data_IF_856053992030
#
_entry.id   IF_856053992030
#
_cell.length_a   1.000
_cell.length_b   1.000
_cell.length_c   1.000
_cell.angle_alpha   90.00
_cell.angle_beta   90.00
_cell.angle_gamma   90.00
#
_symmetry.space_group_name_H-M   'P 1'
#
loop_
_entity.id
_entity.type
_entity.pdbx_description
1 polymer ?
#
# COMPACT_ATOMS: atom_id res chain seq x y z
N UNK A 1 37.59 -17.82 -1.43
CA UNK A 1 37.65 -16.67 -0.71
C UNK A 1 36.02 -15.79 -0.25
N UNK A 2 35.82 -16.54 0.92
CA UNK A 2 34.29 -15.75 1.30
C UNK A 2 33.41 -16.54 2.63
N UNK A 3 34.23 -17.55 3.00
CA UNK A 3 34.04 -18.09 4.45
C UNK A 3 34.10 -16.75 5.74
N UNK A 4 34.78 -15.59 5.21
CA UNK A 4 34.70 -14.79 6.21
C UNK A 4 33.34 -13.67 6.66
N UNK A 5 32.55 -13.76 5.88
CA UNK A 5 31.24 -12.92 6.16
C UNK A 5 30.03 -13.27 7.08
N UNK A 6 30.11 -14.49 7.74
CA UNK A 6 29.32 -14.93 8.38
C UNK A 6 29.56 -14.44 9.95
N UNK A 7 30.04 -13.15 9.91
CA UNK A 7 30.24 -12.53 11.99
C UNK A 7 28.42 -12.44 12.04
N UNK A 8 27.98 -13.17 12.50
CA UNK A 8 26.68 -13.18 13.82
C UNK A 8 25.81 -13.15 13.30
N UNK A 9 24.99 -13.78 12.50
CA UNK A 9 23.40 -14.17 12.36
C UNK A 9 23.30 -15.36 13.42
N UNK A 10 21.76 -14.82 14.62
CA UNK A 10 21.13 -16.06 15.22
C UNK A 10 20.47 -17.12 14.20
N UNK A 11 21.03 -18.21 14.78
CA UNK A 11 19.69 -19.47 13.91
C UNK A 11 18.35 -19.34 13.78
N UNK A 12 17.97 -18.13 14.55
CA UNK A 12 16.56 -18.15 14.61
C UNK A 12 16.48 -17.16 12.94
N UNK A 13 17.47 -16.44 13.05
CA UNK A 13 17.51 -15.31 11.10
C UNK A 13 17.45 -16.50 10.36
N UNK A 14 18.36 -17.23 10.64
CA UNK A 14 18.55 -18.27 8.85
C UNK A 14 17.53 -19.60 9.02
N UNK A 15 16.64 -19.29 10.36
CA UNK A 15 15.32 -20.25 10.17
C UNK A 15 14.11 -19.64 9.26
N UNK A 16 14.17 -18.42 9.96
CA UNK A 16 13.30 -17.14 9.52
C UNK A 16 13.80 -17.15 7.63
N UNK A 17 14.42 -16.89 7.27
CA UNK A 17 15.10 -16.69 6.07
C UNK A 17 15.12 -17.57 5.32
N UNK A 18 15.14 -19.03 5.59
CA UNK A 18 14.83 -20.06 4.76
C UNK A 18 13.31 -20.80 4.47
N UNK A 19 12.45 -20.03 5.67
CA UNK A 19 11.25 -20.37 5.95
C UNK A 19 10.54 -18.65 4.32
N UNK A 20 10.65 -18.05 4.83
CA UNK A 20 10.68 -16.85 4.04
C UNK A 20 11.34 -16.99 2.24
N UNK A 21 11.96 -17.63 1.81
CA UNK A 21 12.64 -17.73 0.51
C UNK A 21 12.23 -19.05 0.08
N UNK A 22 12.28 -20.39 0.95
CA UNK A 22 11.80 -20.69 0.30
C UNK A 22 10.46 -22.00 0.46
N UNK A 23 9.53 -21.84 -0.22
CA UNK A 23 8.00 -22.29 -0.04
C UNK A 23 8.11 -23.98 0.44
N UNK A 24 8.80 -24.34 -0.63
CA UNK A 24 8.86 -25.77 -0.26
C UNK A 24 9.59 -26.34 1.17
N UNK A 25 10.77 -25.58 2.13
CA UNK A 25 11.11 -25.83 3.21
C UNK A 25 10.47 -26.84 3.74
N UNK A 26 9.28 -25.98 4.54
CA UNK A 26 8.39 -26.46 5.83
C UNK A 26 6.71 -26.46 5.54
N UNK A 27 6.08 -27.26 6.20
CA UNK A 27 5.38 -27.32 6.63
C UNK A 27 4.72 -25.50 6.85
N UNK A 28 5.00 -24.91 7.77
CA UNK A 28 5.55 -23.49 8.32
C UNK A 28 5.54 -22.88 6.79
N UNK A 29 6.44 -23.37 6.03
CA UNK A 29 6.91 -22.23 4.89
C UNK A 29 5.89 -22.28 3.66
N UNK A 30 5.28 -23.59 3.78
CA UNK A 30 3.94 -23.56 2.97
C UNK A 30 2.27 -23.03 3.32
N UNK A 31 2.62 -22.94 4.80
CA UNK A 31 1.58 -22.24 5.17
C UNK A 31 1.76 -20.68 5.07
N UNK A 32 2.55 -20.05 5.37
CA UNK A 32 3.21 -18.73 5.23
C UNK A 32 3.43 -18.00 3.96
N UNK A 33 3.55 -19.36 2.62
CA UNK A 33 3.39 -18.40 1.12
C UNK A 33 1.83 -18.99 0.51
N UNK A 34 0.96 -19.52 1.37
CA UNK A 34 -0.57 -19.41 1.48
C UNK A 34 -0.81 -18.01 1.57
N UNK A 35 -1.28 -17.98 2.60
CA UNK A 35 -1.15 -16.67 3.81
C UNK A 35 -0.97 -15.44 2.70
N UNK A 36 0.50 -15.90 2.59
CA UNK A 36 1.56 -13.94 1.49
C UNK A 36 0.74 -13.98 -0.02
N UNK A 37 0.17 -15.23 -0.64
CA UNK A 37 -0.67 -15.37 -1.51
C UNK A 37 -1.49 -14.81 -1.62
N UNK A 38 -2.62 -15.27 -0.54
CA UNK A 38 -3.68 -14.72 -0.31
C UNK A 38 -4.28 -13.43 -0.15
N UNK A 39 -2.88 -12.58 0.51
CA UNK A 39 -2.81 -11.39 0.52
C UNK A 39 -2.62 -10.22 -0.70
N UNK A 40 -1.55 -11.19 -1.59
CA UNK A 40 -1.83 -10.67 -2.70
C UNK A 40 -2.59 -10.42 -3.68
N UNK A 41 -3.09 -11.56 -3.46
CA UNK A 41 -4.59 -11.78 -4.58
C UNK A 41 -5.96 -10.65 -3.94
N UNK A 42 -5.67 -10.25 -2.60
CA UNK A 42 -6.81 -9.44 -2.03
C UNK A 42 -6.33 -8.02 -2.55
N UNK A 43 -4.94 -8.12 -2.53
CA UNK A 43 -4.82 -6.44 -2.42
C UNK A 43 -4.49 -6.08 -4.69
N UNK A 44 -4.37 -7.27 -5.15
CA UNK A 44 -4.79 -7.14 -6.71
C UNK A 44 -6.14 -6.85 -7.07
N UNK A 45 -7.44 -7.86 -6.28
CA UNK A 45 -8.47 -7.31 -6.52
C UNK A 45 -9.00 -6.04 -5.56
N UNK A 46 -8.76 -5.47 -4.76
CA UNK A 46 -9.15 -4.03 -4.37
C UNK A 46 -8.53 -2.92 -5.32
N UNK A 47 -7.36 -3.19 -5.76
CA UNK A 47 -6.39 -2.49 -7.07
C UNK A 47 -7.83 -2.20 -8.46
N UNK A 48 -8.49 -3.37 -8.48
CA UNK A 48 -9.27 -3.94 -10.12
C UNK A 48 -10.46 -3.38 -9.46
N UNK A 49 -11.11 -3.57 -8.44
CA UNK A 49 -12.19 -2.90 -7.54
C UNK A 49 -12.21 -1.07 -7.45
N UNK A 50 -11.01 -0.55 -7.16
CA UNK A 50 -11.22 1.06 -7.18
C UNK A 50 -10.96 1.56 -8.76
N UNK A 51 -10.07 0.69 -9.68
CA UNK A 51 -10.29 1.05 -11.03
C UNK A 51 -11.60 1.21 -11.78
N UNK A 52 -12.26 0.11 -11.29
CA UNK A 52 -13.79 0.04 -11.68
C UNK A 52 -14.33 1.41 -11.45
N UNK A 53 -14.94 2.18 -12.56
CA UNK A 53 -15.81 3.74 -12.24
C UNK A 53 -17.21 3.82 -11.49
N UNK A 54 -18.10 2.48 -11.65
CA UNK A 54 -18.77 1.65 -10.94
C UNK A 54 -19.15 1.51 -9.88
N UNK A 55 -17.85 1.46 -8.89
CA UNK A 55 -17.52 0.80 -7.51
C UNK A 55 -17.58 2.45 -6.97
N UNK A 56 -17.75 3.29 -7.68
CA UNK A 56 -17.46 4.73 -7.21
C UNK A 56 -18.88 5.08 -6.69
N UNK A 57 -19.01 5.51 -5.27
CA UNK A 57 -20.15 6.21 -4.53
C UNK A 57 -20.18 7.89 -4.96
N UNK A 58 -21.68 8.40 -5.55
CA UNK A 58 -21.65 9.58 -4.90
C UNK A 58 -22.30 10.06 -3.79
N UNK A 59 -21.53 11.02 -2.90
CA UNK A 59 -21.88 11.55 -2.02
C UNK A 59 -23.12 12.47 -1.50
N UNK A 60 -23.87 11.78 -0.96
CA UNK A 60 -25.71 12.55 -1.03
C UNK A 60 -25.36 14.03 -0.50
N UNK A 61 -24.35 14.75 -0.35
CA UNK A 61 -24.12 16.18 -0.46
C UNK A 61 -24.14 16.65 -1.73
N UNK A 62 -23.40 15.85 -2.67
CA UNK A 62 -22.85 16.38 -3.86
C UNK A 62 -24.87 16.08 -5.04
N UNK A 63 -25.39 15.00 -4.52
CA UNK A 63 -26.43 14.95 -5.32
C UNK A 63 -27.55 15.89 -4.59
N UNK A 64 -27.40 16.22 -3.43
CA UNK A 64 -27.95 17.60 -3.38
C UNK A 64 -27.93 18.56 -3.98
N UNK A 65 -26.19 18.56 -4.07
CA UNK A 65 -26.08 19.96 -5.17
C UNK A 65 -27.00 20.12 -6.66
N UNK A 66 -26.63 19.06 -6.90
CA UNK A 66 -26.92 18.79 -8.41
C UNK A 66 -28.56 18.88 -8.50
N UNK A 67 -29.27 18.58 -7.60
CA UNK A 67 -30.29 18.59 -7.66
C UNK A 67 -30.75 20.11 -7.50
N UNK A 68 -30.64 20.98 -6.50
CA UNK A 68 -30.69 22.34 -5.97
C UNK A 68 -30.35 23.49 -7.33
N UNK A 69 -29.08 23.24 -8.03
CA UNK A 69 -28.73 24.33 -8.96
C UNK A 69 -28.02 23.42 -9.84
N UNK A 70 -27.88 24.32 -11.28
CA UNK A 70 -26.96 23.88 -12.51
C UNK A 70 -25.50 23.67 -12.39
N UNK A 71 -24.97 22.54 -12.21
CA UNK A 71 -23.69 22.58 -11.97
C UNK A 71 -22.51 23.60 -11.83
N UNK A 72 -21.72 23.99 -11.25
CA UNK A 72 -21.17 25.12 -11.47
C UNK A 72 -19.83 24.04 -12.07
N UNK A 73 -19.19 25.09 -13.03
CA UNK A 73 -17.65 23.91 -13.73
C UNK A 73 -16.93 23.29 -12.55
N UNK A 74 -16.55 24.32 -11.07
CA UNK A 74 -15.92 24.07 -10.27
C UNK A 74 -16.42 22.78 -9.30
N UNK A 75 -18.05 22.25 -9.70
CA UNK A 75 -18.55 20.82 -8.82
C UNK A 75 -17.81 19.58 -9.80
N UNK A 76 -18.02 19.67 -10.96
CA UNK A 76 -17.71 19.03 -11.91
C UNK A 76 -16.06 18.41 -11.36
N UNK A 77 -15.38 19.02 -11.00
CA UNK A 77 -13.95 18.47 -10.11
C UNK A 77 -14.31 17.71 -8.67
N UNK A 78 -15.26 17.84 -8.51
CA UNK A 78 -15.59 16.87 -7.14
C UNK A 78 -15.83 15.63 -7.34
N UNK A 79 -16.44 15.08 -8.79
CA UNK A 79 -17.37 13.89 -9.29
C UNK A 79 -15.95 13.19 -10.01
N UNK A 80 -14.87 13.94 -9.86
CA UNK A 80 -13.49 13.20 -10.50
C UNK A 80 -13.16 12.59 -8.83
N UNK A 81 -13.33 12.90 -7.76
CA UNK A 81 -13.00 12.60 -6.38
C UNK A 81 -13.58 11.67 -6.08
N UNK A 82 -13.87 10.73 -6.31
CA UNK A 82 -15.13 9.76 -5.86
C UNK A 82 -14.62 9.27 -5.02
N UNK A 83 -15.01 8.88 -3.76
CA UNK A 83 -15.06 8.07 -2.64
C UNK A 83 -15.35 7.25 -3.02
N UNK A 84 -14.00 6.09 -2.42
CA UNK A 84 -13.90 4.40 -2.21
C UNK A 84 -15.05 4.24 -0.98
N UNK A 85 -15.37 3.02 -1.03
CA UNK A 85 -16.09 2.21 -0.44
C UNK A 85 -15.27 1.96 1.03
N UNK A 86 -15.46 2.14 2.13
CA UNK A 86 -14.73 2.17 3.41
C UNK A 86 -14.20 0.80 3.92
N UNK A 87 -15.16 -0.27 3.52
CA UNK A 87 -14.69 -1.52 2.97
C UNK A 87 -12.86 -1.95 2.04
N UNK A 88 -13.25 -1.12 1.00
CA UNK A 88 -11.95 -1.77 0.52
C UNK A 88 -10.67 -1.17 1.11
N UNK A 89 -11.08 0.46 0.90
CA UNK A 89 -10.09 1.08 2.05
C UNK A 89 -9.01 0.69 3.10
N UNK A 90 -9.93 -0.11 3.92
CA UNK A 90 -9.64 -1.03 4.82
C UNK A 90 -8.73 -1.84 4.72
N UNK A 91 -9.09 -2.80 3.26
CA UNK A 91 -8.54 -3.88 3.24
C UNK A 91 -6.89 -3.13 2.59
N UNK A 92 -7.14 -2.02 1.82
CA UNK A 92 -5.62 -1.80 1.62
C UNK A 92 -4.89 -1.23 2.67
N UNK A 93 -5.24 -1.04 3.30
CA UNK A 93 -4.48 -0.06 4.61
C UNK A 93 -4.11 -1.35 5.35
N UNK A 94 -4.67 -2.55 5.41
CA UNK A 94 -4.03 -3.95 6.16
C UNK A 94 -3.05 -4.32 5.52
N UNK A 95 -3.77 -4.80 3.95
CA UNK A 95 -2.74 -5.22 3.11
C UNK A 95 -1.26 -4.48 2.94
N UNK A 96 -1.38 -3.09 2.40
CA UNK A 96 0.22 -2.18 2.79
C UNK A 96 0.90 -2.41 4.29
N UNK A 97 -0.34 -2.17 5.24
CA UNK A 97 0.95 -2.56 6.18
C UNK A 97 1.36 -4.32 6.52
N UNK A 98 0.94 -5.02 5.79
CA UNK A 98 0.84 -6.25 6.06
C UNK A 98 2.44 -6.50 5.30
N UNK A 99 2.56 -6.29 4.06
CA UNK A 99 3.67 -6.01 2.76
C UNK A 99 4.77 -5.04 3.30
N UNK A 100 4.86 -4.15 4.16
CA UNK A 100 5.70 -3.41 4.52
C UNK A 100 6.42 -4.02 5.75
N UNK A 101 5.45 -4.77 6.39
CA UNK A 101 6.23 -5.25 7.96
C UNK A 101 6.76 -6.43 7.25
N UNK A 102 6.56 -7.06 6.06
CA UNK A 102 7.00 -8.47 5.79
C UNK A 102 8.61 -7.85 4.84
N UNK A 103 7.92 -6.71 4.01
CA UNK A 103 9.58 -6.32 3.41
C UNK A 103 10.82 -5.94 4.75
N UNK A 104 10.37 -5.64 5.81
CA UNK A 104 11.49 -5.39 7.04
C UNK A 104 12.00 -6.19 7.97
N UNK A 105 11.00 -7.15 7.77
CA UNK A 105 11.10 -8.86 8.56
C UNK A 105 12.21 -9.66 7.43
N UNK A 106 11.74 -9.27 6.08
CA UNK A 106 12.92 -9.93 5.31
C UNK A 106 14.46 -8.91 5.09
N UNK A 107 14.46 -7.82 4.92
CA UNK A 107 15.36 -7.06 5.48
C UNK A 107 16.10 -7.17 6.48
N UNK A 108 15.56 -7.70 8.12
CA UNK A 108 16.52 -7.36 8.75
C UNK A 108 17.30 -8.89 8.97
N UNK A 109 16.54 -9.99 8.44
CA UNK A 109 17.14 -11.29 8.93
C UNK A 109 17.63 -11.52 6.92
N UNK A 110 17.46 -10.84 5.80
CA UNK A 110 18.73 -11.30 4.81
C UNK A 110 20.02 -11.27 5.72
N UNK A 111 21.05 -11.68 4.93
CA UNK A 111 22.54 -12.21 5.52
C UNK A 111 23.53 -11.08 4.54
N UNK A 112 22.72 -10.63 3.17
CA UNK A 112 23.65 -9.50 2.54
C UNK A 112 22.41 -8.48 1.79
N UNK A 113 22.14 -7.31 2.25
CA UNK A 113 21.19 -6.75 1.77
C UNK A 113 21.42 -6.18 0.49
N UNK A 114 23.17 -5.88 0.11
CA UNK A 114 23.09 -5.58 -1.61
C UNK A 114 22.71 -6.65 -2.24
N UNK A 115 23.16 -7.72 -1.55
CA UNK A 115 22.41 -9.17 -2.39
C UNK A 115 21.00 -9.45 -2.95
N UNK A 116 19.74 -8.98 -1.64
CA UNK A 116 18.51 -8.86 -1.75
C UNK A 116 18.06 -8.02 -2.58
N UNK A 117 18.67 -6.77 -2.05
CA UNK A 117 18.25 -5.46 -3.63
C UNK A 117 18.23 -5.68 -4.67
N UNK A 118 19.85 -7.02 -5.03
CA UNK A 118 19.26 -7.14 -6.58
C UNK A 118 18.95 -8.08 -6.71
N UNK A 119 18.17 -8.88 -5.89
CA UNK A 119 17.20 -9.97 -6.81
C UNK A 119 15.62 -9.25 -7.14
N UNK A 120 15.70 -10.22 -8.41
CA UNK A 120 14.03 -9.54 -9.33
C UNK A 120 12.98 -9.39 -8.74
N UNK A 121 12.72 -10.19 -7.53
CA UNK A 121 11.02 -10.35 -7.08
C UNK A 121 11.22 -9.24 -6.14
N UNK A 122 12.17 -8.80 -5.17
CA UNK A 122 12.77 -7.70 -4.27
C UNK A 122 12.83 -6.69 -4.76
N UNK A 123 13.28 -6.35 -5.60
CA UNK A 123 13.05 -5.15 -7.14
C UNK A 123 11.75 -4.60 -7.19
N UNK A 124 10.85 -5.54 -6.98
CA UNK A 124 9.29 -5.51 -7.57
C UNK A 124 8.82 -4.98 -6.34
N UNK A 125 9.33 -5.73 -5.05
CA UNK A 125 8.62 -5.43 -3.73
C UNK A 125 8.98 -3.74 -2.86
N UNK A 126 9.88 -3.36 -3.46
CA UNK A 126 10.32 -2.33 -3.13
C UNK A 126 9.83 -1.03 -4.33
N UNK A 127 9.31 -1.03 -5.35
CA UNK A 127 8.68 -0.41 -6.45
C UNK A 127 7.30 -0.23 -5.84
N UNK A 128 6.54 -1.38 -5.59
CA UNK A 128 5.45 -0.86 -5.24
C UNK A 128 5.53 -0.57 -3.99
N UNK A 129 6.48 -1.07 -2.64
CA UNK A 129 6.06 -0.38 -1.33
C UNK A 129 6.42 1.16 -1.27
N UNK A 130 7.24 1.64 -2.66
CA UNK A 130 7.94 2.76 -2.66
C UNK A 130 7.01 3.86 -3.80
N UNK A 131 6.26 3.38 -4.56
CA UNK A 131 4.94 3.93 -4.83
C UNK A 131 4.06 4.09 -4.17
N UNK A 132 3.22 3.26 -3.29
CA UNK A 132 2.40 3.56 -2.25
C UNK A 132 2.47 4.74 -1.06
N UNK A 133 4.27 4.27 -0.50
CA UNK A 133 4.46 5.18 0.17
C UNK A 133 4.66 6.73 0.13
N UNK A 134 4.73 6.79 -1.48
CA UNK A 134 4.64 7.82 -2.16
C UNK A 134 3.33 8.88 -2.13
N UNK A 135 2.50 7.76 -3.05
CA UNK A 135 0.93 8.21 -2.42
C UNK A 135 0.48 8.40 -1.42
N UNK A 136 1.08 8.07 -0.35
CA UNK A 136 0.13 7.98 0.77
C UNK A 136 1.10 9.77 1.30
N UNK A 137 2.07 9.76 0.97
CA UNK A 137 2.90 11.07 1.55
C UNK A 137 1.95 12.32 0.59
N UNK A 138 1.87 12.11 -0.45
CA UNK A 138 1.60 13.51 -1.46
C UNK A 138 -0.42 13.12 -1.02
N UNK A 139 -0.82 12.12 -0.67
CA UNK A 139 -2.31 12.55 -0.09
C UNK A 139 -2.21 13.05 1.41
N UNK A 140 -0.85 12.84 2.12
CA UNK A 140 -1.04 14.25 2.83
C UNK A 140 -0.95 15.45 2.91
N UNK A 141 0.18 16.29 1.67
CA UNK A 141 0.30 17.22 1.64
C UNK A 141 -0.50 18.09 1.19
N UNK A 142 -0.80 17.27 0.23
CA UNK A 142 -2.61 17.75 -0.57
C UNK A 142 -3.42 17.84 0.70
N UNK A 143 -3.71 17.07 1.53
CA UNK A 143 -4.73 17.60 2.37
C UNK A 143 -4.68 18.10 2.98
N UNK A 144 -2.98 18.86 4.07
CA UNK A 144 -2.40 19.70 4.21
C UNK A 144 -2.99 21.16 3.62
N UNK A 145 -2.54 21.45 2.51
CA UNK A 145 -2.15 21.99 1.43
C UNK A 145 -3.93 22.89 1.45
N UNK A 146 -4.65 21.90 1.21
CA UNK A 146 -6.52 22.32 0.91
C UNK A 146 -7.39 22.51 2.73
N UNK A 147 -6.94 22.24 3.30
CA UNK A 147 -7.22 22.37 4.65
C UNK A 147 -6.52 23.90 4.97
N UNK A 148 -5.04 24.23 4.70
CA UNK A 148 -4.77 25.77 4.92
C UNK A 148 -5.37 26.42 3.91
N UNK A 149 -5.73 26.45 2.56
CA UNK A 149 -6.22 26.99 2.12
C UNK A 149 -7.97 26.80 2.02
N UNK A 150 -8.55 26.64 2.70
CA UNK A 150 -9.90 26.73 3.27
C UNK A 150 -10.08 27.71 4.54
N UNK A 151 -9.15 27.31 5.14
CA UNK A 151 -9.12 28.38 6.24
C UNK A 151 -8.25 29.81 5.67
N UNK A 152 -7.83 29.96 4.91
CA UNK A 152 -7.20 31.21 4.30
C UNK A 152 -8.34 31.43 4.07
N UNK A 153 -9.02 31.41 2.58
CA UNK A 153 -10.74 31.63 2.30
C UNK A 153 -11.74 32.22 3.53
N UNK A 154 -11.52 31.33 4.57
CA UNK A 154 -12.48 31.85 5.49
C UNK A 154 -12.39 33.25 6.54
N UNK A 155 -11.12 33.16 6.41
CA UNK A 155 -10.65 34.24 7.20
C UNK A 155 -10.21 35.89 6.20
N UNK A 156 -10.68 35.93 5.10
CA UNK A 156 -10.30 36.92 4.28
C UNK A 156 -11.85 37.17 3.59
N UNK A 157 -12.88 36.95 3.90
CA UNK A 157 -13.92 36.96 3.17
C UNK A 157 -14.61 38.13 4.90
#
# INVERSE_FOLDING_TARGET
>A
DDYYGLIGKSPISDHVWNTLSNPSYSRTAKIWSCIYNLFVALASLSFVLESEPSYRYITDEVKAKLVGDLPKPGDLRFMMYSVEFPSVCLLDIICWTFFTVEFFIRLAVTPRISVFLKSKLNIMDIFLLASVWIIFFTSQYVTDSFHKFNYFFFYTS
#
